data_IF_258664475694
#
_entry.id   IF_258664475694
#
_cell.length_a   1.000
_cell.length_b   1.000
_cell.length_c   1.000
_cell.angle_alpha   90.00
_cell.angle_beta   90.00
_cell.angle_gamma   90.00
#
_symmetry.space_group_name_H-M   'P 1'
#
loop_
_entity.id
_entity.type
_entity.pdbx_description
1 polymer ?
#
# COMPACT_ATOMS: atom_id res chain seq x y z
N UNK A 1 27.27 -13.82 -8.43
CA UNK A 1 25.75 -13.66 -7.98
C UNK A 1 25.50 -12.52 -8.44
N UNK A 2 25.99 -11.35 -8.75
CA UNK A 2 25.58 -9.88 -9.68
C UNK A 2 25.53 -10.38 -11.00
N UNK A 3 26.15 -11.01 -11.77
CA UNK A 3 25.77 -10.97 -13.26
C UNK A 3 24.48 -11.40 -13.89
N UNK A 4 23.58 -11.77 -13.19
CA UNK A 4 22.28 -12.42 -12.71
C UNK A 4 21.24 -10.84 -12.92
N UNK A 5 21.61 -10.15 -12.41
CA UNK A 5 21.41 -8.66 -11.80
C UNK A 5 21.06 -7.56 -13.13
N UNK A 6 22.07 -7.35 -14.05
CA UNK A 6 22.32 -6.61 -14.75
C UNK A 6 21.30 -6.84 -16.11
N UNK A 7 20.90 -8.24 -16.34
CA UNK A 7 20.15 -8.82 -17.21
C UNK A 7 18.61 -8.62 -17.24
N UNK A 8 18.37 -8.08 -16.14
CA UNK A 8 16.82 -7.79 -15.59
C UNK A 8 16.41 -6.78 -15.37
N UNK A 9 17.62 -5.27 -16.15
CA UNK A 9 17.58 -3.91 -15.49
C UNK A 9 16.53 -3.78 -16.53
N UNK A 10 16.35 -3.88 -17.79
CA UNK A 10 15.39 -3.62 -19.13
C UNK A 10 13.74 -3.75 -18.63
N UNK A 11 13.59 -5.38 -17.82
CA UNK A 11 12.57 -5.60 -17.47
C UNK A 11 11.84 -4.87 -16.33
N UNK A 12 12.54 -4.65 -15.31
CA UNK A 12 12.46 -3.61 -13.78
C UNK A 12 12.11 -2.45 -14.83
N UNK A 13 12.87 -1.39 -15.63
CA UNK A 13 12.86 0.10 -16.03
C UNK A 13 11.32 -0.11 -16.35
N UNK A 14 11.02 -0.76 -17.57
CA UNK A 14 10.02 -1.35 -17.89
C UNK A 14 8.29 -1.16 -16.99
N UNK A 15 8.49 -1.90 -16.26
CA UNK A 15 7.62 -2.31 -14.73
C UNK A 15 7.34 -0.77 -14.17
N UNK A 16 8.71 0.17 -13.91
CA UNK A 16 8.90 0.95 -13.25
C UNK A 16 8.52 2.57 -14.40
N UNK A 17 8.44 2.15 -15.18
CA UNK A 17 8.27 3.05 -16.19
C UNK A 17 6.32 3.09 -16.39
N UNK A 18 5.88 2.10 -16.56
CA UNK A 18 4.39 1.63 -16.70
C UNK A 18 3.64 2.33 -15.49
N UNK A 19 4.24 2.56 -14.20
CA UNK A 19 3.83 2.72 -13.01
C UNK A 19 4.20 4.31 -12.89
N UNK A 20 4.12 5.16 -13.08
CA UNK A 20 4.28 6.55 -13.20
C UNK A 20 4.05 7.26 -11.77
N UNK A 21 3.45 6.53 -10.82
CA UNK A 21 3.24 7.08 -9.52
C UNK A 21 4.83 6.22 -8.62
N UNK A 22 5.36 5.63 -9.14
CA UNK A 22 6.75 4.78 -8.58
C UNK A 22 7.76 5.61 -9.03
N UNK A 23 7.49 7.52 -9.19
CA UNK A 23 8.48 7.89 -9.37
C UNK A 23 9.34 8.38 -8.03
N UNK A 24 8.97 8.07 -6.97
CA UNK A 24 9.58 7.85 -5.38
C UNK A 24 10.77 6.43 -5.33
N UNK A 25 10.17 5.57 -6.23
CA UNK A 25 11.20 4.64 -6.39
C UNK A 25 12.30 5.04 -6.89
N UNK A 26 12.13 5.94 -7.86
CA UNK A 26 13.44 6.99 -8.40
C UNK A 26 15.05 6.95 -7.83
N UNK A 27 14.58 7.45 -6.30
CA UNK A 27 15.24 8.07 -5.74
C UNK A 27 15.97 6.78 -4.52
N UNK A 28 15.44 5.62 -4.31
CA UNK A 28 15.79 4.92 -3.77
C UNK A 28 17.30 4.12 -4.34
N UNK A 29 17.71 3.60 -3.79
CA UNK A 29 19.20 2.29 -4.01
C UNK A 29 18.92 1.22 -5.31
N UNK A 30 19.66 1.06 -6.06
CA UNK A 30 19.00 0.42 -7.02
C UNK A 30 19.14 -1.37 -6.40
N UNK A 31 19.55 -1.59 -5.06
CA UNK A 31 19.51 -2.95 -4.42
C UNK A 31 18.34 -2.91 -4.31
N UNK A 32 18.06 -2.15 -3.74
CA UNK A 32 16.66 -2.01 -2.59
C UNK A 32 15.48 -1.75 -3.67
N UNK A 33 15.48 -1.34 -4.60
CA UNK A 33 14.05 -1.29 -5.83
C UNK A 33 14.23 -3.01 -6.23
N UNK A 34 15.55 -3.97 -6.37
CA UNK A 34 15.17 -4.79 -6.79
C UNK A 34 14.52 -6.02 -5.73
N UNK A 35 15.09 -5.67 -4.65
CA UNK A 35 14.62 -6.55 -3.45
C UNK A 35 12.70 -6.08 -3.03
N UNK A 36 12.31 -5.26 -3.15
CA UNK A 36 11.04 -4.70 -3.19
C UNK A 36 10.40 -5.13 -4.78
N UNK A 37 10.74 -5.17 -5.70
CA UNK A 37 10.14 -5.69 -6.45
C UNK A 37 10.19 -7.21 -6.79
N UNK A 38 10.76 -7.86 -6.33
CA UNK A 38 11.36 -9.31 -6.07
C UNK A 38 10.17 -9.72 -4.89
N UNK A 39 9.72 -8.91 -3.58
CA UNK A 39 8.83 -8.92 -3.11
C UNK A 39 7.23 -8.92 -3.34
N UNK A 40 7.11 -7.65 -4.16
CA UNK A 40 6.04 -7.37 -4.89
C UNK A 40 5.55 -8.52 -6.06
N UNK A 41 6.49 -9.06 -6.56
CA UNK A 41 6.15 -10.15 -7.68
C UNK A 41 5.16 -11.33 -6.86
N UNK A 42 5.30 -11.37 -5.60
CA UNK A 42 4.26 -12.23 -5.04
C UNK A 42 3.23 -12.10 -5.04
N UNK A 43 2.66 -10.65 -4.75
CA UNK A 43 1.58 -9.95 -4.64
C UNK A 43 0.89 -9.35 -5.52
N UNK A 44 0.51 -10.33 -6.68
CA UNK A 44 -0.43 -9.94 -7.71
C UNK A 44 -1.69 -9.58 -7.81
N UNK A 45 -2.19 -9.85 -6.26
CA UNK A 45 -3.35 -9.69 -6.26
C UNK A 45 -3.79 -10.09 -4.79
N UNK A 46 -3.51 -9.91 -4.07
CA UNK A 46 -3.92 -10.21 -2.24
C UNK A 46 -5.12 -9.70 -1.95
N UNK A 47 -6.17 -10.28 -1.00
CA UNK A 47 -7.23 -10.24 -0.71
C UNK A 47 -7.00 -9.49 0.67
N UNK A 48 -7.61 -8.44 1.11
CA UNK A 48 -7.58 -7.69 1.99
C UNK A 48 -8.36 -7.86 3.66
N UNK A 49 -9.91 -8.60 3.16
CA UNK A 49 -10.74 -8.50 3.71
C UNK A 49 -11.17 -9.59 3.67
N UNK A 50 -12.27 -10.54 4.03
CA UNK A 50 -12.92 -11.09 4.25
C UNK A 50 -14.65 -11.06 4.41
N UNK A 51 -14.79 -9.66 4.12
CA UNK A 51 -16.23 -8.90 3.51
C UNK A 51 -16.97 -9.61 2.31
N UNK A 52 -18.45 -9.39 2.35
CA UNK A 52 -19.43 -9.26 1.48
C UNK A 52 -18.90 -8.70 0.14
N UNK A 53 -17.96 -7.39 -0.04
CA UNK A 53 -17.17 -7.07 -0.63
C UNK A 53 -15.73 -6.65 -0.35
N UNK A 54 -15.23 -7.63 -0.85
CA UNK A 54 -13.85 -8.07 -0.79
C UNK A 54 -12.64 -6.90 -1.21
N UNK A 55 -11.94 -6.65 0.05
CA UNK A 55 -11.00 -5.60 -0.29
C UNK A 55 -9.95 -5.86 -0.86
N UNK A 56 -9.08 -5.57 -1.63
CA UNK A 56 -7.90 -6.33 -2.37
C UNK A 56 -6.86 -4.86 -2.62
N UNK A 57 -5.41 -5.64 -3.13
CA UNK A 57 -4.86 -4.53 -3.22
C UNK A 57 -3.94 -5.27 -4.76
N UNK A 58 -3.28 -4.50 -5.95
CA UNK A 58 -2.41 -5.31 -6.71
C UNK A 58 -1.07 -4.59 -6.09
N UNK A 59 0.20 -5.26 -6.90
CA UNK A 59 1.28 -4.85 -6.66
C UNK A 59 1.83 -3.31 -6.57
N UNK A 60 0.72 -2.80 -7.89
CA UNK A 60 1.21 -1.07 -7.65
C UNK A 60 0.57 -0.70 -6.66
N UNK A 61 -0.56 -0.81 -5.83
CA UNK A 61 -1.53 0.19 -4.96
C UNK A 61 -0.40 -0.57 -3.30
N UNK A 62 -0.10 -1.75 -3.48
CA UNK A 62 0.55 -2.36 -2.51
C UNK A 62 1.74 -1.42 -2.28
N UNK A 63 2.50 -1.22 -3.36
CA UNK A 63 3.94 -0.64 -3.50
C UNK A 63 3.14 1.37 -2.86
N UNK A 64 2.35 1.72 -3.55
CA UNK A 64 1.99 3.13 -3.32
C UNK A 64 1.76 3.49 -1.72
N UNK A 65 0.91 2.66 -1.57
CA UNK A 65 0.58 2.56 0.05
C UNK A 65 1.94 2.34 1.16
N UNK A 66 2.69 1.56 0.56
CA UNK A 66 4.08 1.56 1.55
C UNK A 66 4.70 2.35 1.41
N UNK A 67 5.22 3.19 0.56
CA UNK A 67 6.04 4.38 0.25
C UNK A 67 4.88 5.39 1.21
N UNK A 68 3.61 6.12 0.83
CA UNK A 68 3.05 6.55 1.96
C UNK A 68 2.92 6.32 3.53
N UNK A 69 2.93 5.44 3.52
CA UNK A 69 2.79 5.03 4.50
C UNK A 69 3.91 5.10 6.09
N UNK A 70 5.37 4.85 4.88
CA UNK A 70 6.75 5.01 5.28
C UNK A 70 6.99 6.62 5.60
N UNK A 71 6.42 7.19 4.53
CA UNK A 71 6.37 9.13 4.53
C UNK A 71 5.71 9.44 5.24
N UNK A 72 4.60 9.27 6.14
CA UNK A 72 3.48 9.14 7.26
C UNK A 72 4.31 9.23 8.54
N UNK A 73 5.48 8.45 8.61
CA UNK A 73 6.40 7.81 9.93
C UNK A 73 6.84 9.18 10.33
N UNK A 74 7.47 9.11 11.36
CA UNK A 74 8.80 9.90 12.48
C UNK A 74 9.61 10.22 11.76
N UNK A 75 10.65 10.79 11.25
CA UNK A 75 11.84 11.24 11.00
C UNK A 75 13.07 10.07 11.47
N UNK A 76 13.02 9.70 13.25
CA UNK A 76 13.16 9.23 14.03
C UNK A 76 13.64 7.35 12.92
N UNK A 77 12.14 7.02 12.46
CA UNK A 77 11.31 6.16 11.86
C UNK A 77 12.27 5.85 10.71
N UNK A 78 12.17 7.30 9.74
CA UNK A 78 12.55 7.29 8.61
C UNK A 78 14.19 6.50 8.44
N UNK A 79 15.48 7.54 9.35
CA UNK A 79 16.25 6.92 9.25
C UNK A 79 16.78 5.35 8.65
N UNK A 80 15.90 4.51 9.38
CA UNK A 80 15.64 3.19 8.79
C UNK A 80 14.96 2.32 7.90
N UNK A 81 14.68 3.57 7.12
CA UNK A 81 13.95 3.37 5.45
C UNK A 81 14.87 2.33 4.86
N UNK A 82 15.74 2.56 4.38
CA UNK A 82 16.75 1.56 3.39
C UNK A 82 16.97 0.23 3.58
N UNK A 83 16.67 0.07 5.28
CA UNK A 83 17.16 -1.88 5.73
C UNK A 83 15.53 -2.40 6.00
N UNK A 84 14.52 -1.90 5.85
CA UNK A 84 13.23 -2.45 6.74
C UNK A 84 12.01 -1.99 5.49
N UNK A 85 12.38 -1.91 4.33
CA UNK A 85 10.60 -1.63 3.65
C UNK A 85 9.81 -2.46 3.55
N UNK A 86 10.11 -4.02 3.39
CA UNK A 86 10.04 -5.38 3.39
C UNK A 86 8.77 -5.37 4.73
N UNK A 87 9.87 -5.15 5.87
CA UNK A 87 9.30 -5.17 6.59
C UNK A 87 8.13 -4.09 7.59
N UNK A 88 8.66 -2.93 6.89
CA UNK A 88 7.20 -1.68 6.68
C UNK A 88 6.21 -2.05 5.43
N UNK A 89 6.43 -3.08 4.66
CA UNK A 89 5.18 -3.35 4.05
C UNK A 89 4.34 -4.45 5.23
N UNK A 90 4.88 -5.49 5.43
CA UNK A 90 3.72 -6.20 6.30
C UNK A 90 3.68 -5.69 7.64
N UNK A 91 4.14 -4.22 7.85
CA UNK A 91 3.37 -3.86 8.87
C UNK A 91 2.21 -3.41 8.21
N UNK A 92 2.34 -2.40 7.47
CA UNK A 92 1.33 -1.51 6.86
C UNK A 92 -0.03 -2.60 5.99
N UNK A 93 0.39 -3.76 5.85
CA UNK A 93 -0.35 -4.96 5.60
C UNK A 93 -1.21 -5.31 6.70
N UNK A 94 -0.80 -6.23 7.77
CA UNK A 94 -0.81 -5.88 9.44
C UNK A 94 -1.98 -4.87 9.90
N UNK A 95 -1.97 -3.91 9.60
CA UNK A 95 -2.38 -2.70 10.26
C UNK A 95 -3.77 -2.52 9.05
N UNK A 96 -3.69 -2.33 7.94
CA UNK A 96 -5.07 -2.42 7.22
C UNK A 96 -5.75 -3.26 7.42
N UNK A 97 -5.46 -4.80 7.08
CA UNK A 97 -6.07 -5.92 7.26
C UNK A 97 -6.91 -5.52 8.40
N UNK A 98 -6.41 -5.53 9.80
CA UNK A 98 -7.01 -4.93 11.01
C UNK A 98 -8.34 -4.44 11.23
N UNK A 99 -7.86 -2.98 10.34
CA UNK A 99 -8.58 -1.93 10.03
C UNK A 99 -10.19 -2.46 9.06
N UNK A 100 -9.60 -2.95 8.00
CA UNK A 100 -10.49 -3.36 7.38
C UNK A 100 -11.57 -4.43 8.18
N UNK A 101 -11.04 -5.49 9.01
CA UNK A 101 -12.28 -6.15 9.66
C UNK A 101 -13.14 -5.40 10.49
N UNK A 102 -12.23 -3.92 10.97
CA UNK A 102 -13.42 -3.48 12.29
C UNK A 102 -14.13 -2.61 11.20
N UNK A 103 -13.65 -2.33 9.94
CA UNK A 103 -14.77 -1.73 9.00
C UNK A 103 -15.71 -2.75 8.17
N UNK A 104 -15.38 -3.84 8.10
CA UNK A 104 -15.92 -4.83 7.52
C UNK A 104 -17.74 -4.50 7.40
N UNK A 105 -18.64 -3.97 8.25
CA UNK A 105 -19.70 -3.73 8.44
C UNK A 105 -20.39 -2.29 7.45
N UNK A 106 -19.23 -1.16 7.68
CA UNK A 106 -19.35 -0.14 7.14
C UNK A 106 -19.56 -0.37 5.37
N UNK A 107 -18.07 -0.88 5.22
CA UNK A 107 -17.65 -1.72 3.74
C UNK A 107 -18.94 -1.99 2.93
N UNK A 108 -19.13 -3.30 3.60
CA UNK A 108 -20.36 -3.73 3.53
C UNK A 108 -21.83 -3.42 2.95
N UNK A 109 -22.28 -2.31 4.16
CA UNK A 109 -23.27 -1.37 3.56
C UNK A 109 -22.94 -0.41 3.11
N UNK A 110 -22.38 0.16 2.69
CA UNK A 110 -21.56 1.27 1.99
C UNK A 110 -21.83 0.91 0.44
N UNK A 111 -21.07 0.06 -0.09
CA UNK A 111 -21.11 -0.92 -1.09
C UNK A 111 -22.73 -1.64 -1.92
N UNK A 112 -23.05 -1.84 -0.48
CA UNK A 112 -24.93 -2.41 -0.98
C UNK A 112 -25.37 -1.20 -1.36
N UNK A 113 -25.60 -0.04 -0.82
CA UNK A 113 -26.23 1.53 -0.68
C UNK A 113 -25.57 2.25 -1.87
N UNK A 114 -24.55 2.67 -1.80
CA UNK A 114 -24.20 3.52 -2.89
C UNK A 114 -23.06 2.66 -3.92
N UNK A 115 -23.78 1.76 -4.78
CA UNK A 115 -22.94 0.99 -5.75
C UNK A 115 -22.42 2.23 -6.85
N UNK A 116 -20.79 1.81 -6.69
CA UNK A 116 -20.00 2.77 -8.52
C UNK A 116 -19.16 4.20 -7.47
N UNK A 117 -19.69 4.05 -6.22
CA UNK A 117 -18.82 5.18 -5.57
C UNK A 117 -17.97 4.50 -4.41
N UNK A 118 -16.44 5.50 -4.20
CA UNK A 118 -15.26 5.07 -3.57
C UNK A 118 -16.11 5.08 -2.11
N UNK A 119 -15.33 4.21 -1.36
CA UNK A 119 -15.34 4.22 0.33
C UNK A 119 -14.22 4.80 0.66
N UNK A 120 -14.42 6.48 1.14
CA UNK A 120 -13.44 7.25 1.87
C UNK A 120 -13.69 7.80 3.51
N UNK A 121 -12.69 7.38 4.22
CA UNK A 121 -12.32 8.00 5.25
C UNK A 121 -10.87 8.97 5.21
N UNK A 122 -11.43 10.05 5.77
CA UNK A 122 -9.93 11.03 5.12
C UNK A 122 -10.59 12.42 6.21
N UNK A 123 -9.69 13.07 6.35
CA UNK A 123 -10.18 14.28 6.88
C UNK A 123 -10.24 14.16 7.98
N UNK A 124 -12.07 14.93 8.40
CA UNK A 124 -12.90 14.45 9.69
C UNK A 124 -13.12 12.91 9.58
N UNK A 125 -13.34 12.54 8.60
CA UNK A 125 -13.90 10.96 8.95
C UNK A 125 -12.44 10.04 8.88
N UNK A 126 -11.12 10.46 9.44
CA UNK A 126 -10.17 9.32 9.46
C UNK A 126 -10.03 8.63 10.63
N UNK A 127 -10.00 7.37 10.41
CA UNK A 127 -10.48 6.30 11.20
C UNK A 127 -9.22 6.30 12.29
N UNK A 128 -9.67 6.70 13.67
CA UNK A 128 -8.91 6.31 14.47
C UNK A 128 -8.87 5.13 14.92
N UNK A 129 -7.12 4.78 15.22
CA UNK A 129 -6.93 3.48 15.45
C UNK A 129 -5.66 3.39 15.91
N UNK A 130 -5.38 2.35 16.94
CA UNK A 130 -4.03 2.64 18.26
C UNK A 130 -3.48 3.72 18.21
N UNK A 131 -4.54 4.83 18.66
CA UNK A 131 -4.17 6.43 18.74
C UNK A 131 -3.88 6.97 17.15
N UNK A 132 -3.59 6.85 16.42
CA UNK A 132 -3.18 7.37 14.86
C UNK A 132 -4.49 7.44 14.31
N UNK A 133 -4.49 8.24 13.57
CA UNK A 133 -5.54 8.67 12.36
C UNK A 133 -5.18 8.40 11.24
N UNK A 134 -5.99 7.74 10.98
CA UNK A 134 -5.77 7.07 9.10
C UNK A 134 -6.67 7.09 8.58
N UNK A 135 -6.33 7.62 7.09
CA UNK A 135 -6.71 8.00 5.49
C UNK A 135 -6.83 6.44 4.78
N UNK A 136 -7.93 6.29 4.52
CA UNK A 136 -8.31 4.89 3.45
C UNK A 136 -9.17 5.11 2.31
N UNK A 137 -8.78 4.86 1.40
CA UNK A 137 -9.85 4.98 0.08
C UNK A 137 -10.09 3.89 -0.74
N UNK A 138 -11.17 3.39 -0.85
CA UNK A 138 -11.40 1.95 -1.53
C UNK A 138 -12.38 1.92 -2.63
N UNK A 139 -11.56 1.72 -4.07
CA UNK A 139 -12.64 2.29 -5.26
C UNK A 139 -13.49 0.96 -5.01
N UNK A 140 -14.59 1.32 -6.26
CA UNK A 140 -15.90 0.58 -6.57
C UNK A 140 -15.66 -0.77 -6.47
N UNK A 141 -14.60 -0.72 -7.37
CA UNK A 141 -14.45 -2.81 -7.96
C UNK A 141 -13.82 -3.49 -6.37
N UNK A 142 -13.66 -2.80 -5.04
CA UNK A 142 -13.15 -3.35 -3.97
C UNK A 142 -11.18 -2.78 -3.88
N UNK A 143 -10.47 -2.30 -5.15
CA UNK A 143 -9.11 -1.98 -4.70
C UNK A 143 -9.01 -0.81 -3.49
N UNK A 144 -8.03 -1.16 -3.06
CA UNK A 144 -7.09 -0.17 -1.76
C UNK A 144 -6.68 0.58 -2.59
N UNK A 145 -6.56 1.63 -3.18
CA UNK A 145 -6.25 2.63 -3.68
C UNK A 145 -4.94 4.09 -2.98
N UNK A 146 -6.03 4.02 -1.61
CA UNK A 146 -5.07 5.05 -0.66
C UNK A 146 -4.93 3.96 0.66
N UNK A 147 -3.88 4.52 1.62
CA UNK A 147 -3.65 3.89 2.94
C UNK A 147 -2.78 4.66 3.29
N UNK A 148 -2.51 5.68 4.43
CA UNK A 148 -1.63 6.12 5.06
C UNK A 148 -1.96 6.53 6.43
N UNK A 149 -1.09 7.08 7.51
CA UNK A 149 -1.20 8.00 8.54
C UNK A 149 -1.36 9.17 8.58
N UNK A 150 -2.29 9.60 8.89
CA UNK A 150 -2.36 11.39 9.25
C UNK A 150 -1.03 12.13 9.65
N UNK A 151 -0.41 12.60 9.23
CA UNK A 151 0.59 13.62 9.80
C UNK A 151 -0.44 14.97 10.52
N UNK A 152 0.12 15.21 11.28
CA UNK A 152 -0.84 16.29 12.32
C UNK A 152 -0.33 17.78 11.71
#
# INVERSE_FOLDING_TARGET
MLYRLEERRPVLHGALKAAPKLLSLQRMNIHFRTQILYHLKAHHLDRLSDGKFAVWWDCESCVQISIRYIESMSEADQSKKEEHLIAYFEKAKKIVTRLLERLKEDIDHHFSVTPGKEFTRAGITAINFDGCYHVLCIAPDGKLIDFYKRIK
#
